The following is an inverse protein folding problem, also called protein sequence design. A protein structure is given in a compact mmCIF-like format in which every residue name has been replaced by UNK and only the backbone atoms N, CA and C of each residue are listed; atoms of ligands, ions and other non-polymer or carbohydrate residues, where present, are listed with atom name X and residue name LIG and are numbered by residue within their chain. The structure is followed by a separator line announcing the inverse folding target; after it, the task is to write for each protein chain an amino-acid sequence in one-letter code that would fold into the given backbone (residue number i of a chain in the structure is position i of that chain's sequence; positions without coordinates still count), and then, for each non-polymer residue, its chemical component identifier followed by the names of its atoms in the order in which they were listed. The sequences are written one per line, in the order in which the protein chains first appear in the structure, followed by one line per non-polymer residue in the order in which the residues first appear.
data_IF_878393171465
#
_entry.id   IF_878393171465
#
_cell.length_a   1.000
_cell.length_b   1.000
_cell.length_c   1.000
_cell.angle_alpha   90.00
_cell.angle_beta   90.00
_cell.angle_gamma   90.00
#
_symmetry.space_group_name_H-M   'P 1'
#
loop_
_entity.id
_entity.type
_entity.pdbx_description
1 polymer ?
#
# COMPACT_ATOMS: atom_id res chain seq x y z
N UNK A 1 -25.18 3.73 12.34
CA UNK A 1 -24.20 3.40 12.43
C UNK A 1 -23.06 4.06 12.05
N UNK A 2 -21.85 4.21 12.56
CA UNK A 2 -20.83 5.47 12.36
C UNK A 2 -20.76 4.78 11.27
N UNK A 3 -19.95 5.77 10.26
CA UNK A 3 -19.31 5.59 8.88
C UNK A 3 -17.99 5.83 8.93
N UNK A 4 -17.30 5.38 8.05
CA UNK A 4 -15.85 6.24 7.72
C UNK A 4 -16.08 5.87 6.53
N UNK A 5 -15.24 7.43 5.73
CA UNK A 5 -15.54 7.59 4.57
C UNK A 5 -13.62 7.60 4.18
N UNK A 6 -13.04 6.99 2.90
CA UNK A 6 -12.12 7.02 3.02
C UNK A 6 -11.73 7.65 1.33
N UNK A 7 -11.08 8.21 1.26
CA UNK A 7 -11.04 9.46 -0.55
C UNK A 7 -9.46 9.09 -0.63
N UNK A 8 -9.38 8.38 -2.20
CA UNK A 8 -8.13 8.26 -2.73
C UNK A 8 -8.20 8.63 -3.79
N UNK A 9 -7.07 9.47 -4.74
CA UNK A 9 -7.50 10.26 -5.10
C UNK A 9 -6.89 9.32 -6.10
N UNK A 10 -5.75 8.26 -6.30
CA UNK A 10 -5.32 7.87 -7.46
C UNK A 10 -5.87 5.76 -7.34
N UNK A 11 -6.16 5.06 -8.14
CA UNK A 11 -6.23 4.12 -8.99
C UNK A 11 -5.69 3.24 -9.29
N UNK A 12 -4.67 2.20 -8.95
CA UNK A 12 -3.27 1.78 -9.71
C UNK A 12 -4.26 0.47 -9.99
N UNK A 13 -3.63 -0.39 -11.37
CA UNK A 13 -3.97 -1.86 -11.23
C UNK A 13 -3.37 -2.49 -11.33
N UNK A 14 -2.29 -2.84 -9.82
CA UNK A 14 -1.61 -3.83 -9.23
C UNK A 14 -1.99 -3.64 -7.73
N UNK A 15 -1.87 -4.31 -6.75
CA UNK A 15 -1.51 -4.39 -6.07
C UNK A 15 -0.54 -3.55 -5.12
N UNK A 16 -0.75 -2.62 -5.03
CA UNK A 16 0.44 -1.80 -4.22
C UNK A 16 -0.20 -1.78 -2.80
N UNK A 17 1.00 -0.99 -1.97
CA UNK A 17 0.61 -1.44 -0.46
C UNK A 17 0.12 -0.07 0.02
N UNK A 18 -0.79 0.60 -0.80
CA UNK A 18 -1.96 1.46 -0.29
C UNK A 18 -3.11 1.03 -0.56
N UNK A 19 -3.10 -0.35 -1.48
CA UNK A 19 -4.21 -0.71 -1.65
C UNK A 19 -4.28 -1.89 -0.21
N UNK A 20 -3.73 -2.92 -0.09
CA UNK A 20 -3.26 -3.48 1.22
C UNK A 20 -3.84 -2.52 2.27
N UNK A 21 -3.52 -1.42 2.54
CA UNK A 21 -3.61 -0.61 3.51
C UNK A 21 -5.36 0.17 3.68
N UNK A 22 -6.09 0.16 2.28
CA UNK A 22 -6.99 0.78 2.31
C UNK A 22 -7.85 -0.64 3.14
N UNK A 23 -7.87 -2.29 2.31
CA UNK A 23 -8.18 -3.32 3.02
C UNK A 23 -8.13 -3.54 4.56
N UNK A 24 -6.83 -3.38 4.62
CA UNK A 24 -6.42 -3.02 6.19
C UNK A 24 -7.53 -2.39 7.18
N UNK A 25 -7.48 -1.21 6.48
CA UNK A 25 -8.76 -0.34 7.33
C UNK A 25 -10.06 -0.37 7.07
N UNK A 26 -10.26 -1.06 5.94
CA UNK A 26 -11.82 -1.61 5.73
C UNK A 26 -12.05 -2.87 6.73
N UNK A 27 -11.22 -3.54 6.79
CA UNK A 27 -11.33 -4.94 7.91
C UNK A 27 -11.52 -3.92 9.02
N UNK A 28 -10.15 -3.14 9.77
CA UNK A 28 -10.93 -2.57 11.14
C UNK A 28 -12.06 -2.33 11.01
N UNK A 29 -12.18 -1.33 10.46
CA UNK A 29 -14.16 -0.54 10.94
C UNK A 29 -14.59 -1.64 10.74
N UNK A 30 -14.99 -2.80 9.49
CA UNK A 30 -15.85 -3.67 9.70
C UNK A 30 -16.17 -4.25 11.11
N UNK A 31 -15.04 -4.79 11.64
CA UNK A 31 -14.52 -5.69 12.87
C UNK A 31 -15.44 -4.80 14.47
N UNK A 32 -15.30 -3.76 14.06
CA UNK A 32 -15.48 -2.74 14.97
C UNK A 32 -17.14 -1.96 14.80
N UNK A 33 -18.15 -2.48 13.37
CA UNK A 33 -19.56 -2.44 13.42
C UNK A 33 -19.32 -1.28 12.57
N UNK A 34 -18.37 -0.43 12.16
CA UNK A 34 -18.92 0.72 11.50
C UNK A 34 -19.15 0.46 9.58
N UNK A 35 -19.96 1.33 9.40
CA UNK A 35 -19.88 1.13 7.96
C UNK A 35 -18.38 2.00 7.24
N UNK A 36 -18.24 1.34 5.75
CA UNK A 36 -17.22 1.84 5.41
C UNK A 36 -17.50 2.06 4.45
N UNK A 37 -16.90 3.12 3.64
CA UNK A 37 -17.41 3.80 2.10
C UNK A 37 -15.26 4.12 1.63
N UNK A 38 -15.63 3.73 0.74
CA UNK A 38 -14.11 3.97 -0.80
C UNK A 38 -14.15 4.49 -1.49
N UNK A 39 -14.35 6.31 -1.22
CA UNK A 39 -14.41 7.03 -2.35
C UNK A 39 -13.08 7.34 -3.07
N UNK A 40 -13.33 6.81 -4.60
CA UNK A 40 -12.46 7.10 -5.59
C UNK A 40 -12.65 8.28 -6.28
N UNK A 41 -11.68 9.11 -6.57
CA UNK A 41 -11.84 10.65 -6.86
C UNK A 41 -11.69 10.95 -8.47
N UNK A 42 -10.43 9.89 -8.62
CA UNK A 42 -9.69 9.58 -10.36
C UNK A 42 -11.34 9.01 -10.94
N UNK A 43 -11.33 9.18 -12.29
CA UNK A 43 -11.88 8.89 -13.60
C UNK A 43 -11.96 7.09 -13.36
N UNK A 44 -12.97 6.36 -13.84
CA UNK A 44 -12.82 4.71 -13.75
C UNK A 44 -12.92 4.25 -14.99
N UNK A 45 -12.75 3.26 -15.46
CA UNK A 45 -12.99 2.56 -16.45
C UNK A 45 -14.25 1.49 -16.28
N UNK A 46 -14.67 0.82 -17.05
CA UNK A 46 -15.56 0.01 -17.29
C UNK A 46 -15.00 -1.52 -16.33
N UNK A 47 -15.65 -2.31 -15.21
CA UNK A 47 -15.41 -2.99 -14.44
C UNK A 47 -14.52 -2.60 -13.24
N UNK A 48 -14.08 -1.31 -12.85
CA UNK A 48 -13.52 -0.96 -11.78
C UNK A 48 -14.03 -2.04 -10.67
N UNK A 49 -15.20 -2.26 -10.50
CA UNK A 49 -15.76 -2.40 -8.88
C UNK A 49 -15.63 -4.03 -9.02
N UNK A 50 -15.67 -4.83 -9.76
CA UNK A 50 -14.79 -6.39 -10.17
C UNK A 50 -13.47 -6.31 -9.50
N UNK A 51 -12.94 -5.39 -9.80
CA UNK A 51 -11.24 -5.42 -9.30
C UNK A 51 -10.97 -5.33 -8.06
N UNK A 52 -11.93 -4.31 -7.82
CA UNK A 52 -11.73 -4.34 -6.02
C UNK A 52 -12.60 -5.53 -4.97
N UNK A 53 -13.54 -6.04 -5.35
CA UNK A 53 -13.64 -7.45 -5.04
C UNK A 53 -13.23 -8.64 -5.47
N UNK A 54 -11.72 -8.82 -6.27
CA UNK A 54 -10.98 -9.49 -5.86
C UNK A 54 -10.04 -9.26 -4.51
N UNK A 55 -9.55 -8.11 -4.51
CA UNK A 55 -9.25 -7.33 -3.29
C UNK A 55 -10.23 -7.32 -1.83
N UNK A 56 -11.53 -8.05 -1.86
CA UNK A 56 -12.12 -8.30 -0.38
C UNK A 56 -13.11 -7.06 -0.29
N UNK A 57 -13.35 -6.31 -1.47
CA UNK A 57 -14.03 -4.90 -1.40
C UNK A 57 -15.20 -5.88 -1.53
N UNK A 58 -16.79 -5.12 -1.07
CA UNK A 58 -17.91 -5.29 -1.35
C UNK A 58 -18.21 -3.87 -2.64
N UNK A 59 -19.39 -4.58 -3.48
CA UNK A 59 -19.76 -3.25 -4.20
C UNK A 59 -20.36 -2.18 -3.63
N UNK A 60 -21.14 -2.04 -2.19
CA UNK A 60 -21.47 -1.12 -1.18
C UNK A 60 -20.55 -0.70 -0.40
N UNK A 61 -18.96 -1.09 -0.79
CA UNK A 61 -18.42 -0.38 0.09
C UNK A 61 -17.39 0.92 -0.93
N UNK A 62 -17.58 0.57 -2.15
CA UNK A 62 -16.95 1.32 -3.29
C UNK A 62 -17.68 2.50 -3.81
N UNK A 63 -17.16 3.38 -4.37
CA UNK A 63 -17.91 4.60 -5.23
C UNK A 63 -16.95 5.38 -5.67
N UNK A 64 -17.12 5.45 -7.19
CA UNK A 64 -16.32 6.42 -7.86
C UNK A 64 -17.32 7.68 -8.11
N UNK A 65 -16.21 9.06 -8.54
CA UNK A 65 -16.81 10.10 -7.24
C UNK A 65 -17.82 10.27 -9.49
N UNK A 66 -17.00 10.19 -10.33
CA UNK A 66 -17.38 10.26 -11.88
C UNK A 66 -18.82 9.19 -11.90
N UNK A 67 -18.82 8.17 -11.31
CA UNK A 67 -19.42 7.23 -11.97
C UNK A 67 -21.31 7.71 -10.87
N UNK A 68 -21.09 8.90 -10.24
CA UNK A 68 -21.86 9.23 -9.20
C UNK A 68 -22.67 10.74 -9.94
N UNK A 69 -21.45 11.42 -10.92
CA UNK A 69 -21.78 12.10 -11.30
C UNK A 69 -22.61 12.04 -12.49
N UNK A 70 -21.86 11.18 -13.63
CA UNK A 70 -21.90 10.83 -15.00
C UNK A 70 -23.21 9.84 -15.60
N UNK A 71 -23.09 8.67 -14.23
CA UNK A 71 -24.12 7.89 -14.17
C UNK A 71 -23.66 6.74 -15.45
N UNK A 72 -22.81 7.06 -15.75
CA UNK A 72 -22.01 6.28 -16.54
C UNK A 72 -20.99 6.18 -16.81
N UNK A 73 -19.90 5.12 -17.52
CA UNK A 73 -18.49 4.68 -17.55
C UNK A 73 -17.78 5.93 -18.47
N UNK A 74 -16.69 5.96 -18.24
CA UNK A 74 -15.35 6.97 -19.00
C UNK A 74 -14.70 6.23 -20.02
N UNK A 75 -14.42 6.59 -20.93
CA UNK A 75 -13.86 6.38 -21.92
C UNK A 75 -12.54 7.38 -22.03
N UNK A 76 -11.58 6.58 -22.08
CA UNK A 76 -9.99 7.18 -22.67
C UNK A 76 -10.02 7.74 -23.65
N UNK A 77 -9.52 8.76 -23.74
CA UNK A 77 -9.18 9.71 -25.07
C UNK A 77 -8.12 9.67 -24.97
N UNK A 78 -7.31 9.79 -24.16
CA UNK A 78 -5.96 11.02 -23.80
C UNK A 78 -5.39 9.88 -22.55
N UNK A 79 -3.74 10.27 -22.47
CA UNK A 79 -2.81 9.73 -20.91
C UNK A 79 -4.12 10.36 -19.96
N UNK A 80 -4.55 11.23 -20.06
CA UNK A 80 -4.97 12.34 -19.31
C UNK A 80 -6.20 12.29 -19.16
N UNK A 81 -6.84 12.21 -20.48
CA UNK A 81 -8.12 12.63 -21.01
C UNK A 81 -9.19 11.47 -21.02
N UNK A 82 -10.57 12.09 -19.69
CA UNK A 82 -11.64 10.93 -19.97
C UNK A 82 -12.96 11.60 -20.55
N UNK A 83 -13.77 11.13 -21.42
CA UNK A 83 -14.89 11.37 -21.54
C UNK A 83 -16.30 10.41 -21.14
N UNK A 84 -17.15 11.34 -20.99
CA UNK A 84 -18.21 10.84 -20.28
C UNK A 84 -19.60 10.68 -21.79
N UNK A 85 -20.18 9.78 -22.14
CA UNK A 85 -21.26 9.75 -23.19
C UNK A 85 -22.66 9.14 -22.57
N UNK A 86 -23.90 10.25 -22.90
CA UNK A 86 -24.74 9.25 -22.40
C UNK A 86 -25.77 7.85 -23.34
N UNK A 87 -26.73 7.37 -22.43
CA UNK A 87 -26.83 6.34 -23.60
C UNK A 87 -27.56 6.35 -25.44
N UNK A 88 -27.56 7.83 -25.48
CA UNK A 88 -27.86 8.32 -26.97
C UNK A 88 -26.17 8.42 -27.72
N UNK A 89 -25.50 8.69 -26.81
CA UNK A 89 -24.13 8.64 -27.14
C UNK A 89 -23.80 9.98 -27.33
N UNK A 90 -23.66 11.23 -26.62
CA UNK A 90 -24.02 12.12 -26.75
C UNK A 90 -23.08 12.76 -25.38
N UNK A 91 -21.90 13.44 -25.57
CA UNK A 91 -21.52 13.91 -24.30
C UNK A 91 -21.77 14.69 -23.44
N UNK A 92 -21.90 14.28 -22.32
CA UNK A 92 -22.42 14.63 -20.98
C UNK A 92 -21.34 15.06 -20.07
N UNK A 93 -20.16 15.33 -20.38
CA UNK A 93 -18.90 15.73 -19.72
C UNK A 93 -17.25 15.04 -19.91
N UNK A 94 -16.75 15.42 -18.93
CA UNK A 94 -15.14 15.11 -19.23
C UNK A 94 -14.56 15.07 -18.03
N UNK A 95 -13.47 14.64 -18.01
CA UNK A 95 -12.61 14.69 -16.96
C UNK A 95 -10.78 14.84 -17.48
N UNK A 96 -10.38 16.15 -16.88
CA UNK A 96 -8.55 16.48 -17.22
C UNK A 96 -8.15 16.37 -16.22
N UNK A 97 -6.27 16.06 -16.21
CA UNK A 97 -5.95 16.30 -14.93
C UNK A 97 -4.79 16.69 -15.61
N UNK A 98 -4.77 17.94 -14.71
CA UNK A 98 -3.88 18.85 -14.55
C UNK A 98 -2.58 19.04 -13.88
N UNK A 99 -1.67 18.62 -14.83
CA UNK A 99 -0.46 18.69 -14.59
C UNK A 99 0.45 19.95 -14.56
N UNK A 100 -0.50 21.37 -15.07
CA UNK A 100 0.22 22.30 -15.52
C UNK A 100 -0.15 23.19 -14.25
N UNK A 101 -1.06 23.23 -13.25
CA UNK A 101 -0.78 23.62 -11.72
C UNK A 101 0.72 23.67 -11.64
N UNK A 102 1.86 24.26 -11.19
CA UNK A 102 2.92 24.21 -10.43
C UNK A 102 2.46 23.72 -8.85
N UNK A 103 1.77 23.27 -8.24
CA UNK A 103 1.47 22.81 -7.01
C UNK A 103 1.30 21.72 -6.72
N UNK A 104 0.07 20.98 -7.58
CA UNK A 104 -0.22 19.52 -7.24
C UNK A 104 -1.40 18.93 -8.36
N UNK A 105 -0.78 18.25 -9.24
CA UNK A 105 -1.53 17.95 -10.14
C UNK A 105 -3.15 17.17 -9.64
N UNK A 106 -4.21 17.88 -10.46
CA UNK A 106 -5.90 16.98 -9.71
C UNK A 106 -6.40 16.53 -11.19
N UNK A 107 -7.44 16.20 -10.88
CA UNK A 107 -8.43 16.06 -11.52
C UNK A 107 -9.64 17.43 -11.82
N UNK A 108 -9.82 17.53 -12.79
CA UNK A 108 -10.83 18.60 -13.25
C UNK A 108 -12.11 18.22 -14.43
N UNK A 109 -13.10 18.06 -13.43
CA UNK A 109 -14.25 17.58 -14.59
C UNK A 109 -15.46 18.65 -14.72
N UNK A 110 -15.71 18.52 -15.71
CA UNK A 110 -16.86 19.41 -16.68
C UNK A 110 -17.64 18.45 -17.19
N UNK A 111 -19.10 19.01 -16.32
CA UNK A 111 -20.63 18.73 -16.11
C UNK A 111 -21.15 19.50 -16.42
N UNK A 112 -21.93 19.34 -17.63
CA UNK A 112 -23.16 20.42 -17.82
C UNK A 112 -22.51 21.75 -18.74
N UNK A 113 -20.96 21.85 -19.15
CA UNK A 113 -20.43 23.24 -18.91
C UNK A 113 -19.76 23.83 -18.14
N UNK A 114 -19.78 23.12 -16.59
CA UNK A 114 -19.51 23.59 -15.51
C UNK A 114 -18.15 22.84 -15.09
N UNK A 115 -17.25 23.61 -14.50
CA UNK A 115 -16.00 23.43 -14.33
C UNK A 115 -16.17 22.42 -12.78
N UNK A 116 -15.45 22.01 -12.16
CA UNK A 116 -15.13 21.67 -11.26
C UNK A 116 -13.84 21.08 -10.56
N UNK A 117 -13.18 21.32 -9.58
CA UNK A 117 -12.16 20.87 -8.78
C UNK A 117 -12.38 19.52 -8.38
N UNK A 118 -11.36 18.24 -8.24
CA UNK A 118 -12.12 16.94 -6.99
C UNK A 118 -12.36 17.55 -5.86
N UNK A 119 -11.40 18.74 -5.02
CA UNK A 119 -11.98 18.73 -3.93
C UNK A 119 -13.57 19.16 -4.03
N UNK A 120 -14.09 20.33 -5.01
CA UNK A 120 -15.49 20.49 -5.05
C UNK A 120 -16.60 19.63 -5.31
N UNK A 121 -16.34 18.63 -5.90
CA UNK A 121 -17.08 17.35 -6.14
C UNK A 121 -16.95 16.49 -4.71
N UNK A 122 -16.31 16.14 -4.41
CA UNK A 122 -15.96 15.44 -3.03
C UNK A 122 -16.73 15.77 -1.91
N UNK A 123 -16.56 17.37 -1.94
CA UNK A 123 -17.59 18.50 -0.84
C UNK A 123 -19.16 17.82 -1.37
N UNK A 124 -19.51 18.70 -2.64
CA UNK A 124 -20.73 17.92 -3.32
C UNK A 124 -21.68 16.36 -2.81
N UNK A 125 -20.84 15.46 -3.04
CA UNK A 125 -20.86 14.35 -2.80
C UNK A 125 -21.05 13.94 -1.62
N UNK A 126 -19.98 14.34 -0.45
CA UNK A 126 -20.66 14.00 1.07
C UNK A 126 -21.46 15.01 1.76
N UNK A 127 -21.69 16.32 0.96
CA UNK A 127 -22.98 16.95 1.33
C UNK A 127 -24.09 16.08 0.81
N UNK A 128 -24.27 15.77 -0.10
CA UNK A 128 -25.30 14.92 -0.69
C UNK A 128 -26.08 13.37 0.39
N UNK A 129 -24.66 12.78 0.94
CA UNK A 129 -24.58 11.24 1.71
C UNK A 129 -25.14 12.03 3.19
N UNK A 130 -24.78 13.25 3.81
CA UNK A 130 -24.62 13.42 5.00
C UNK A 130 -26.05 13.97 5.70
N UNK A 131 -27.31 12.45 5.47
CA UNK A 131 -27.98 12.32 6.28
C UNK A 131 -27.42 11.83 7.57
N UNK A 132 -26.66 12.62 8.83
CA UNK A 132 -26.93 11.56 10.07
C UNK A 132 -25.58 10.64 10.92
N UNK A 133 -25.28 10.14 9.39
CA UNK A 133 -24.04 8.90 10.01
C UNK A 133 -22.51 9.01 9.95
N UNK A 134 -22.32 10.09 9.08
CA UNK A 134 -20.56 10.10 8.83
C UNK A 134 -19.90 10.65 10.04
N UNK A 135 -18.81 9.74 10.39
CA UNK A 135 -18.18 10.32 11.44
C UNK A 135 -16.88 10.72 11.35
N UNK A 136 -16.18 9.86 10.44
CA UNK A 136 -14.37 9.89 10.23
C UNK A 136 -14.15 10.27 9.16
N UNK A 137 -13.70 11.18 8.11
CA UNK A 137 -12.72 11.16 6.84
C UNK A 137 -11.34 10.90 7.03
N UNK A 138 -10.99 10.07 6.17
CA UNK A 138 -10.00 9.53 5.83
C UNK A 138 -9.28 9.50 4.48
N UNK A 139 -8.60 11.11 4.21
CA UNK A 139 -8.15 10.98 3.52
C UNK A 139 -6.33 10.38 2.68
N UNK A 140 -6.39 9.43 1.45
CA UNK A 140 -5.14 9.21 1.52
C UNK A 140 -4.27 9.48 0.53
N UNK A 141 -3.26 9.81 0.35
CA UNK A 141 -2.42 10.64 -0.20
C UNK A 141 -2.30 12.39 0.47
N UNK A 142 -1.64 12.70 1.46
CA UNK A 142 -1.21 13.77 2.31
C UNK A 142 -0.29 14.98 1.25
N UNK A 143 -0.15 14.45 0.11
CA UNK A 143 0.79 15.70 -0.72
C UNK A 143 -0.55 16.63 -1.27
N UNK A 144 -1.68 15.70 -1.87
CA UNK A 144 -2.29 16.95 -2.07
C UNK A 144 -3.25 17.58 -1.31
N UNK A 145 -2.78 19.23 -1.10
CA UNK A 145 -3.90 19.56 0.16
C UNK A 145 -4.94 20.05 -0.49
N UNK A 146 -6.17 19.35 0.68
CA UNK A 146 -7.89 19.65 0.33
C UNK A 146 -8.25 20.62 1.27
N UNK A 147 -7.88 21.97 1.35
CA UNK A 147 -8.03 22.65 2.28
C UNK A 147 -10.01 23.14 2.73
N UNK A 148 -10.67 23.38 1.57
CA UNK A 148 -12.14 23.42 1.98
C UNK A 148 -12.24 22.29 2.26
N UNK A 149 -11.83 21.04 1.85
CA UNK A 149 -12.58 19.54 2.86
C UNK A 149 -11.82 19.37 4.09
N UNK A 150 -11.03 19.89 4.07
CA UNK A 150 -10.98 20.06 5.82
C UNK A 150 -11.59 21.12 6.61
N UNK A 151 -11.81 22.19 5.98
CA UNK A 151 -12.95 22.91 6.64
C UNK A 151 -14.32 22.62 6.80
N UNK A 152 -14.82 22.09 5.67
CA UNK A 152 -16.61 21.46 5.79
C UNK A 152 -16.55 19.82 6.95
N UNK A 153 -15.04 19.69 6.82
CA UNK A 153 -15.27 18.11 7.96
C UNK A 153 -15.51 19.25 9.55
N UNK A 154 -14.77 19.84 9.74
CA UNK A 154 -14.59 20.69 10.91
C UNK A 154 -16.18 21.28 11.20
N UNK A 155 -16.61 21.84 10.17
CA UNK A 155 -17.99 22.93 10.02
C UNK A 155 -18.85 21.51 10.78
N UNK A 156 -19.01 20.31 10.24
CA UNK A 156 -19.81 19.37 10.49
C UNK A 156 -19.40 18.39 11.58
N UNK A 157 -18.21 18.97 12.44
CA UNK A 157 -18.05 18.22 13.59
C UNK A 157 -17.41 16.52 13.53
N UNK A 158 -16.97 16.83 11.98
CA UNK A 158 -16.40 15.35 11.69
C UNK A 158 -14.47 15.28 12.12
N UNK A 159 -14.15 14.16 12.50
CA UNK A 159 -12.55 13.88 12.55
C UNK A 159 -12.34 13.54 11.19
N UNK A 160 -11.07 14.23 11.32
CA UNK A 160 -10.41 14.41 9.66
C UNK A 160 -9.21 13.50 9.89
N UNK A 161 -8.76 12.49 8.97
CA UNK A 161 -7.27 12.32 9.18
C UNK A 161 -6.34 12.59 7.52
N UNK A 162 -5.33 12.62 7.28
CA UNK A 162 -4.68 12.18 6.35
C UNK A 162 -3.95 11.45 6.73
N UNK A 163 -3.79 9.91 5.55
CA UNK A 163 -3.19 9.11 5.96
C UNK A 163 -1.51 9.21 5.07
N UNK A 164 -0.35 8.78 5.50
CA UNK A 164 0.98 8.94 5.08
C UNK A 164 1.50 7.60 4.85
N UNK A 165 1.68 7.71 3.02
CA UNK A 165 2.47 6.18 2.95
C UNK A 165 3.51 5.91 2.67
N UNK A 166 4.27 7.07 3.03
CA UNK A 166 5.58 7.27 1.77
C UNK A 166 6.43 8.49 3.61
N UNK A 167 7.45 8.55 3.25
CA UNK A 167 8.50 8.86 4.25
C UNK A 167 8.81 9.97 3.78
N UNK A 168 7.89 11.30 4.47
CA UNK A 168 7.74 12.43 4.10
C UNK A 168 8.79 13.14 4.76
N UNK A 169 9.80 12.66 5.87
CA UNK A 169 11.16 13.58 5.89
C UNK A 169 12.19 13.09 4.87
N UNK A 170 12.09 11.75 4.34
CA UNK A 170 12.98 11.95 3.40
C UNK A 170 13.13 11.81 2.30
N UNK A 171 11.96 12.41 1.80
CA UNK A 171 10.93 12.92 0.18
C UNK A 171 10.77 14.09 0.28
N UNK A 172 11.30 14.81 1.34
CA UNK A 172 11.54 16.19 1.26
C UNK A 172 9.49 16.96 1.72
N UNK A 173 8.37 16.40 1.80
CA UNK A 173 6.94 16.42 1.67
C UNK A 173 6.85 17.20 3.37
N UNK A 174 7.66 17.03 4.11
CA UNK A 174 7.63 17.25 5.79
C UNK A 174 6.80 18.95 5.69
N UNK A 175 7.59 19.80 4.51
CA UNK A 175 7.07 21.50 4.49
C UNK A 175 5.43 21.71 4.16
N UNK A 176 5.17 20.68 3.46
CA UNK A 176 3.49 20.61 3.09
C UNK A 176 2.79 20.00 4.21
N UNK A 177 2.91 19.46 5.36
CA UNK A 177 2.24 19.03 6.34
C UNK A 177 1.88 20.53 7.09
N UNK A 178 0.62 20.02 7.59
CA UNK A 178 -0.01 21.14 8.93
C UNK A 178 -0.44 20.30 10.33
N UNK A 179 0.15 21.13 10.64
CA UNK A 179 0.23 20.89 12.56
C UNK A 179 -1.54 20.81 13.14
N UNK A 180 -2.10 21.46 12.42
CA UNK A 180 -3.51 21.34 12.92
C UNK A 180 -4.33 20.66 12.08
N UNK A 181 -3.56 18.99 11.32
CA UNK A 181 -4.22 18.11 11.24
C UNK A 181 -4.11 17.03 11.89
N UNK A 182 -4.95 15.90 11.93
CA UNK A 182 -4.39 14.45 12.52
C UNK A 182 -4.07 13.48 11.20
N UNK A 183 -2.48 12.97 11.32
CA UNK A 183 -2.24 12.05 10.71
C UNK A 183 -2.10 10.84 10.89
N UNK A 184 -2.51 9.89 10.15
CA UNK A 184 -2.23 8.43 10.25
C UNK A 184 -1.20 8.17 9.28
N UNK A 185 0.13 7.34 10.26
CA UNK A 185 1.10 7.08 9.49
C UNK A 185 1.45 5.66 9.28
N UNK A 186 2.00 4.99 8.01
CA UNK A 186 2.00 3.70 7.71
C UNK A 186 3.10 3.26 8.47
N UNK A 187 3.90 4.31 9.30
CA UNK A 187 5.42 3.63 9.67
C UNK A 187 4.92 3.98 11.17
N UNK A 188 5.86 3.19 12.15
CA UNK A 188 5.43 3.80 13.81
C UNK A 188 6.83 4.80 13.73
N UNK A 189 8.00 4.67 13.61
CA UNK A 189 8.94 5.66 13.85
C UNK A 189 8.94 7.21 13.29
N UNK A 190 8.41 6.47 11.82
CA UNK A 190 8.20 8.31 11.49
C UNK A 190 6.59 9.13 11.95
N UNK A 191 5.92 8.05 12.86
CA UNK A 191 4.90 8.81 13.33
C UNK A 191 5.41 9.10 14.66
N UNK A 192 6.74 8.68 15.30
CA UNK A 192 6.72 9.24 16.99
C UNK A 192 7.65 10.27 16.20
N UNK A 193 9.00 10.09 15.17
CA UNK A 193 9.56 11.55 14.80
C UNK A 193 8.69 12.99 14.16
N UNK A 194 7.46 12.27 13.78
CA UNK A 194 6.40 13.36 13.08
C UNK A 194 6.12 13.75 14.75
N UNK A 195 5.52 13.05 15.59
CA UNK A 195 5.46 13.75 16.46
C UNK A 195 6.16 14.75 17.77
N UNK A 196 7.01 14.31 17.26
CA UNK A 196 8.78 15.20 18.22
C UNK A 196 9.20 16.53 17.31
N UNK A 197 8.30 16.57 15.93
CA UNK A 197 8.31 17.82 15.74
C UNK A 197 6.58 18.68 15.63
N UNK A 198 6.29 18.46 16.59
CA UNK A 198 5.26 19.05 16.94
C UNK A 198 3.64 18.90 16.12
N UNK A 199 3.69 17.61 14.99
CA UNK A 199 2.48 17.46 14.62
C UNK A 199 1.48 16.06 14.95
N UNK A 200 0.28 16.22 15.00
CA UNK A 200 -0.24 15.35 15.73
C UNK A 200 -0.24 13.90 14.49
N UNK A 201 0.43 12.93 15.11
CA UNK A 201 0.91 11.57 13.84
C UNK A 201 0.61 10.77 14.96
N UNK A 202 -0.30 10.04 14.43
CA UNK A 202 -0.52 8.24 15.41
C UNK A 202 -0.27 7.03 14.08
N UNK A 203 0.70 6.47 14.80
CA UNK A 203 0.57 5.02 13.85
C UNK A 203 -0.16 4.20 13.00
N UNK A 204 -0.88 3.53 12.32
CA UNK A 204 -2.38 3.09 11.89
C UNK A 204 -0.99 2.03 10.90
N UNK A 205 -1.08 0.90 11.03
CA UNK A 205 -0.52 -0.19 10.11
C UNK A 205 -0.98 -0.06 8.90
N UNK A 206 -0.11 -0.31 7.79
CA UNK A 206 -0.89 -0.39 6.39
C UNK A 206 -1.54 -1.98 5.82
N UNK A 207 -1.04 -2.61 6.63
CA UNK A 207 -1.18 -4.35 7.06
C UNK A 207 -1.17 -5.01 8.50
N UNK A 208 -2.70 -5.48 8.65
CA UNK A 208 -3.24 -6.37 9.73
C UNK A 208 -2.60 -7.86 9.41
N UNK A 209 -2.41 -8.91 10.17
CA UNK A 209 -2.62 -10.00 9.43
C UNK A 209 -3.57 -10.41 11.16
N UNK A 210 -4.31 -11.76 10.90
CA UNK A 210 -4.92 -12.48 11.96
C UNK A 210 -4.02 -13.17 12.34
N UNK A 211 -4.27 -13.59 13.57
CA UNK A 211 -3.58 -14.15 14.69
C UNK A 211 -3.35 -15.85 14.50
N UNK A 212 -4.60 -16.24 14.14
CA UNK A 212 -4.64 -17.41 13.42
C UNK A 212 -4.23 -17.88 11.80
N UNK A 213 -4.02 -17.10 11.62
CA UNK A 213 -3.19 -17.17 9.97
C UNK A 213 -2.31 -17.18 10.35
N UNK A 214 -1.26 -16.83 11.70
CA UNK A 214 0.26 -17.09 11.43
C UNK A 214 0.84 -18.36 11.77
N UNK A 215 1.80 -18.08 10.67
CA UNK A 215 2.39 -19.89 10.60
C UNK A 215 3.63 -20.36 11.13
N UNK A 216 3.81 -20.65 11.89
CA UNK A 216 5.57 -21.24 12.25
C UNK A 216 5.79 -22.11 11.68
N UNK A 217 6.93 -22.18 11.10
CA UNK A 217 8.21 -23.13 10.31
C UNK A 217 9.30 -23.51 11.05
N UNK A 218 9.39 -25.34 11.11
CA UNK A 218 10.75 -25.45 10.88
C UNK A 218 11.10 -25.87 10.08
N UNK A 219 12.05 -25.00 9.22
CA UNK A 219 13.04 -25.61 8.09
C UNK A 219 14.26 -25.75 8.27
N UNK A 220 14.62 -27.12 7.42
CA UNK A 220 15.87 -27.40 7.49
C UNK A 220 16.70 -27.44 6.08
N UNK A 221 17.46 -25.90 6.10
CA UNK A 221 17.90 -25.65 5.68
C UNK A 221 17.08 -24.30 4.36
N UNK A 222 17.45 -23.45 4.40
CA UNK A 222 16.88 -22.63 3.42
C UNK A 222 16.97 -22.26 2.38
N UNK A 223 16.60 -23.17 1.29
CA UNK A 223 17.16 -23.54 -0.70
C UNK A 223 16.26 -22.59 -1.29
N UNK A 224 14.53 -22.29 -1.32
CA UNK A 224 13.58 -21.93 -1.99
C UNK A 224 13.44 -20.32 -1.47
N UNK A 225 13.88 -19.60 -2.28
CA UNK A 225 13.36 -17.99 -1.74
C UNK A 225 12.56 -17.62 -2.55
N UNK A 226 11.57 -16.80 -2.41
CA UNK A 226 10.82 -16.08 -3.20
C UNK A 226 11.33 -14.73 -2.71
N UNK A 227 11.29 -13.57 -3.82
CA UNK A 227 10.80 -12.19 -4.20
C UNK A 227 9.78 -11.74 -4.64
N UNK A 228 8.99 -10.75 -4.12
CA UNK A 228 7.72 -10.28 -4.19
C UNK A 228 7.42 -8.59 -4.09
N UNK A 229 7.48 -7.76 -5.07
CA UNK A 229 7.46 -6.67 -5.42
C UNK A 229 6.97 -5.94 -6.61
N UNK A 230 6.85 -4.76 -7.15
CA UNK A 230 7.26 -4.20 -8.18
C UNK A 230 8.58 -3.99 -8.28
N UNK A 231 8.95 -3.98 -10.11
CA UNK A 231 9.85 -4.35 -10.66
C UNK A 231 10.63 -3.11 -10.98
N UNK A 232 10.36 -1.65 -10.15
CA UNK A 232 10.86 -0.82 -9.98
C UNK A 232 12.36 -0.42 -9.60
N UNK A 233 12.83 0.69 -9.81
CA UNK A 233 14.00 1.01 -9.74
C UNK A 233 14.71 0.73 -8.30
N UNK A 234 13.61 1.37 -7.36
CA UNK A 234 13.59 1.51 -5.91
C UNK A 234 13.69 0.27 -5.40
N UNK A 235 13.45 -0.92 -6.08
CA UNK A 235 13.20 -2.49 -5.27
C UNK A 235 14.47 -3.21 -5.96
N UNK A 236 15.35 -2.17 -6.18
CA UNK A 236 16.76 -2.73 -6.96
C UNK A 236 16.86 -4.50 -6.95
N UNK A 237 15.75 -4.90 -7.98
CA UNK A 237 16.11 -6.25 -8.74
C UNK A 237 17.19 -7.04 -9.37
N UNK A 238 18.28 -5.68 -9.25
CA UNK A 238 19.26 -6.12 -10.43
C UNK A 238 20.08 -6.85 -9.37
N UNK A 239 19.71 -6.39 -7.66
CA UNK A 239 20.84 -6.78 -7.32
C UNK A 239 20.06 -8.26 -6.42
N UNK A 240 19.53 -8.27 -6.66
CA UNK A 240 18.70 -10.12 -6.37
C UNK A 240 19.24 -11.08 -7.48
N UNK A 241 19.50 -10.12 -9.17
CA UNK A 241 19.52 -11.37 -10.02
C UNK A 241 20.92 -11.38 -9.75
N UNK A 242 22.06 -10.48 -9.26
CA UNK A 242 23.57 -10.46 -9.06
C UNK A 242 23.65 -11.30 -8.34
N UNK A 243 23.51 -11.41 -6.96
CA UNK A 243 23.15 -12.84 -5.80
C UNK A 243 22.44 -13.94 -6.44
N UNK A 244 21.60 -14.17 -7.24
CA UNK A 244 21.81 -15.50 -7.87
C UNK A 244 22.57 -16.05 -8.62
N UNK A 245 23.08 -15.06 -9.52
CA UNK A 245 24.02 -15.59 -10.21
C UNK A 245 24.87 -16.05 -9.75
N UNK A 246 25.94 -15.25 -8.66
CA UNK A 246 26.95 -16.06 -7.98
C UNK A 246 26.36 -17.30 -6.98
N UNK A 247 25.03 -17.55 -6.74
CA UNK A 247 24.75 -19.02 -6.32
C UNK A 247 24.38 -19.66 -7.55
N UNK A 248 24.41 -19.50 -8.48
CA UNK A 248 24.15 -20.81 -9.75
C UNK A 248 24.38 -22.38 -9.76
N UNK A 249 24.97 -22.24 -8.95
CA UNK A 249 25.96 -23.94 -8.67
C UNK A 249 25.59 -24.04 -7.81
N UNK A 250 24.74 -23.58 -7.12
CA UNK A 250 24.33 -24.15 -5.60
C UNK A 250 23.06 -24.22 -5.66
N UNK A 251 22.09 -25.40 -4.91
CA UNK A 251 20.66 -25.76 -4.91
C UNK A 251 19.61 -24.86 -4.66
N UNK A 252 20.34 -23.33 -4.32
CA UNK A 252 19.56 -22.33 -3.90
C UNK A 252 18.48 -21.57 -4.97
N UNK A 253 17.86 -21.70 -4.92
CA UNK A 253 16.63 -20.83 -5.90
C UNK A 253 15.90 -20.19 -5.32
N UNK A 254 15.12 -19.07 -6.38
CA UNK A 254 14.36 -17.81 -6.39
C UNK A 254 13.37 -17.47 -7.69
N UNK A 255 12.58 -17.71 -6.71
CA UNK A 255 10.82 -17.65 -7.57
C UNK A 255 10.47 -15.80 -7.21
N UNK A 256 10.15 -15.28 -8.40
CA UNK A 256 9.96 -13.84 -8.56
C UNK A 256 8.54 -13.68 -8.94
N UNK A 257 7.92 -12.68 -8.18
CA UNK A 257 6.29 -12.54 -8.06
C UNK A 257 6.67 -11.24 -8.28
N UNK A 258 5.90 -10.70 -9.30
CA UNK A 258 5.43 -9.00 -9.46
C UNK A 258 5.65 -8.29 -10.98
N UNK A 259 5.55 -7.40 -11.22
CA UNK A 259 5.89 -6.42 -12.30
C UNK A 259 4.97 -7.36 -13.68
N UNK A 260 5.57 -6.94 -15.24
CA UNK A 260 5.21 -7.89 -16.53
C UNK A 260 6.37 -8.47 -16.44
N UNK A 261 6.04 -9.76 -17.77
CA UNK A 261 7.70 -10.69 -18.11
C UNK A 261 8.24 -9.59 -18.99
N UNK A 262 7.68 -8.42 -19.43
CA UNK A 262 8.58 -7.66 -20.33
C UNK A 262 9.95 -6.75 -19.43
N UNK A 263 9.11 -6.09 -17.97
CA UNK A 263 9.97 -5.75 -17.25
C UNK A 263 11.27 -6.51 -16.65
N UNK A 264 10.10 -7.70 -16.55
CA UNK A 264 11.54 -8.92 -16.01
C UNK A 264 12.57 -8.76 -17.19
N UNK A 265 12.42 -9.39 -17.95
CA UNK A 265 13.31 -9.54 -19.18
C UNK A 265 14.23 -8.00 -19.37
N UNK A 266 13.88 -7.09 -19.39
CA UNK A 266 14.17 -5.99 -19.76
C UNK A 266 15.79 -5.41 -18.48
N UNK A 267 15.24 -5.89 -17.28
CA UNK A 267 16.02 -6.28 -16.63
C UNK A 267 16.82 -6.54 -16.55
N UNK A 268 16.73 -8.03 -16.73
CA UNK A 268 17.99 -9.21 -17.13
C UNK A 268 18.89 -8.53 -18.25
N UNK A 269 18.32 -7.87 -19.29
CA UNK A 269 18.66 -7.52 -20.52
C UNK A 269 19.80 -6.57 -20.43
N UNK A 270 19.58 -5.78 -19.68
CA UNK A 270 20.29 -4.39 -19.18
C UNK A 270 21.25 -4.42 -18.46
N UNK A 271 21.01 -5.63 -17.10
CA UNK A 271 21.91 -6.45 -16.59
C UNK A 271 23.02 -7.43 -16.88
N UNK A 272 22.78 -7.37 -17.94
CA UNK A 272 23.60 -8.69 -18.84
C UNK A 272 23.77 -9.94 -17.92
N UNK A 273 22.12 -9.79 -17.02
CA UNK A 273 22.17 -11.23 -16.03
C UNK A 273 21.04 -12.13 -15.96
N UNK A 274 21.29 -13.25 -16.35
CA UNK A 274 20.01 -14.67 -16.55
C UNK A 274 20.68 -15.43 -16.15
N UNK A 275 20.54 -15.54 -14.52
CA UNK A 275 20.83 -16.73 -13.77
C UNK A 275 19.78 -17.90 -13.97
N UNK A 276 20.03 -18.92 -14.10
CA UNK A 276 19.67 -20.05 -14.00
C UNK A 276 18.54 -20.85 -12.76
N UNK A 277 19.02 -20.77 -11.61
CA UNK A 277 18.27 -20.69 -10.93
C UNK A 277 17.34 -19.59 -10.05
N UNK A 278 16.94 -19.04 -11.40
CA UNK A 278 15.90 -17.34 -10.56
C UNK A 278 14.46 -17.83 -11.69
N UNK A 279 13.38 -18.26 -11.45
CA UNK A 279 11.99 -18.35 -12.02
C UNK A 279 11.46 -17.15 -11.97
N UNK A 280 11.11 -16.48 -13.08
CA UNK A 280 9.98 -15.66 -13.38
C UNK A 280 8.45 -15.84 -13.21
N UNK A 281 7.49 -15.87 -11.95
CA UNK A 281 6.37 -15.88 -11.78
C UNK A 281 5.15 -15.44 -12.15
N UNK A 282 5.27 -14.16 -12.93
CA UNK A 282 3.75 -13.21 -12.78
C UNK A 282 3.53 -12.81 -11.77
N UNK A 283 3.01 -11.77 -11.81
CA UNK A 283 2.08 -10.67 -11.15
C UNK A 283 0.70 -11.61 -10.74
N UNK A 284 0.14 -11.98 -9.27
CA UNK A 284 -0.61 -13.03 -9.03
C UNK A 284 -1.30 -11.83 -7.80
N UNK A 285 -2.60 -12.65 -7.81
CA UNK A 285 -3.42 -11.73 -6.49
C UNK A 285 -2.75 -12.40 -5.05
N UNK A 286 -2.16 -13.56 -4.71
CA UNK A 286 -1.71 -14.17 -3.87
C UNK A 286 -0.34 -14.62 -4.52
N UNK A 287 0.60 -14.29 -3.39
CA UNK A 287 2.07 -15.11 -3.07
C UNK A 287 1.68 -15.83 -2.52
N UNK A 288 2.03 -17.32 -3.18
CA UNK A 288 2.05 -18.67 -2.11
C UNK A 288 2.97 -18.74 -1.49
N UNK A 289 3.48 -18.02 -0.32
CA UNK A 289 4.43 -18.01 0.80
C UNK A 289 4.92 -19.29 1.34
N UNK A 290 3.55 -19.97 1.46
CA UNK A 290 3.96 -21.43 2.22
C UNK A 290 4.73 -22.43 1.65
N UNK A 291 4.72 -22.31 -0.21
CA UNK A 291 6.02 -23.16 -0.91
C UNK A 291 7.22 -22.31 -0.69
N UNK A 292 7.39 -21.84 0.18
CA UNK A 292 9.33 -21.11 0.15
C UNK A 292 9.41 -21.17 1.61
N UNK A 293 11.41 -21.67 1.60
CA UNK A 293 11.79 -21.39 2.80
C UNK A 293 11.87 -19.64 3.18
N UNK A 294 12.54 -19.38 2.37
CA UNK A 294 12.89 -18.11 2.75
C UNK A 294 12.60 -16.54 1.38
N UNK A 295 12.53 -15.42 2.24
CA UNK A 295 11.90 -14.51 1.38
C UNK A 295 12.83 -13.22 1.48
N UNK A 296 13.46 -12.82 0.06
CA UNK A 296 15.08 -11.99 -0.31
C UNK A 296 14.00 -10.64 -0.85
N UNK A 297 14.47 -9.47 0.40
CA UNK A 297 14.28 -7.71 -0.61
C UNK A 297 15.43 -7.19 -0.73
N UNK A 298 15.97 -6.34 -1.70
CA UNK A 298 17.02 -5.73 -1.98
C UNK A 298 16.25 -4.46 -2.15
N UNK A 299 15.33 -4.07 -1.37
CA UNK A 299 14.66 -2.50 -1.54
C UNK A 299 15.79 -1.79 -1.53
N UNK A 300 16.03 -0.02 -2.22
CA UNK A 300 16.99 0.92 -1.25
C UNK A 300 15.47 1.52 -0.75
N UNK A 301 14.48 1.35 -0.47
CA UNK A 301 13.38 1.91 -0.40
C UNK A 301 12.53 1.57 -0.02
N UNK A 302 11.43 1.62 1.41
CA UNK A 302 10.14 0.74 2.06
C UNK A 302 9.91 2.02 3.16
N UNK A 303 8.38 1.93 3.22
CA UNK A 303 7.75 2.65 4.45
C UNK A 303 7.46 1.65 5.72
N UNK A 304 6.94 -0.06 4.97
CA UNK A 304 6.33 -0.60 6.06
C UNK A 304 6.86 -2.35 5.31
N UNK A 305 6.80 -2.34 4.39
CA UNK A 305 7.29 -3.89 3.61
C UNK A 305 6.33 -4.84 4.02
N UNK A 306 5.36 -4.49 3.03
CA UNK A 306 4.20 -5.78 3.18
C UNK A 306 4.46 -6.82 3.02
N UNK A 307 5.58 -7.38 2.06
CA UNK A 307 6.00 -8.78 1.12
C UNK A 307 6.98 -8.88 2.40
N UNK A 308 7.67 -8.26 3.34
CA UNK A 308 8.23 -8.81 4.45
C UNK A 308 6.86 -9.38 5.44
N UNK A 309 6.26 -8.48 5.95
CA UNK A 309 5.44 -8.90 6.84
C UNK A 309 4.49 -10.29 6.00
N UNK A 310 4.28 -10.36 5.03
CA UNK A 310 3.05 -11.32 4.46
C UNK A 310 4.30 -13.13 4.68
N UNK A 311 5.36 -12.54 4.29
CA UNK A 311 6.31 -13.51 4.63
C UNK A 311 7.11 -13.90 5.82
N UNK A 312 6.47 -13.35 6.82
CA UNK A 312 7.11 -13.19 7.87
C UNK A 312 5.81 -13.95 8.48
N UNK A 313 4.81 -13.75 8.30
CA UNK A 313 3.64 -14.37 8.44
C UNK A 313 3.11 -15.83 8.34
N UNK A 314 4.32 -16.27 6.84
CA UNK A 314 3.86 -17.80 6.61
C UNK A 314 5.03 -18.36 7.25
N UNK A 315 6.13 -18.02 8.21
CA UNK A 315 7.16 -18.53 8.70
C UNK A 315 8.51 -18.55 7.68
N UNK A 316 8.54 -17.76 6.88
CA UNK A 316 9.91 -17.33 5.77
C UNK A 316 10.85 -17.11 6.86
N UNK A 317 12.05 -17.45 6.72
CA UNK A 317 13.54 -17.06 7.18
C UNK A 317 13.58 -15.46 5.90
N UNK A 318 13.73 -14.32 6.30
CA UNK A 318 14.27 -13.11 5.65
C UNK A 318 15.08 -12.52 5.85
N UNK A 319 16.05 -12.62 4.61
CA UNK A 319 17.16 -11.47 4.19
C UNK A 319 16.51 -10.60 3.54
N UNK A 320 17.27 -9.18 4.21
CA UNK A 320 16.32 -7.96 3.43
C UNK A 320 17.68 -6.62 3.86
N UNK A 321 17.58 -5.49 3.08
CA UNK A 321 18.64 -4.65 2.77
C UNK A 321 18.39 -3.95 4.42
N UNK A 322 19.76 -3.09 4.75
CA UNK A 322 20.35 -2.55 5.39
C UNK A 322 19.40 -1.15 5.37
N UNK A 323 17.93 -1.25 5.53
CA UNK A 323 17.37 -0.11 5.86
C UNK A 323 16.64 0.23 6.66
N UNK A 324 17.17 0.88 7.77
CA UNK A 324 17.14 1.32 8.60
C UNK A 324 15.38 1.38 9.04
N UNK A 325 14.83 1.87 8.77
CA UNK A 325 13.28 1.58 8.48
C UNK A 325 12.79 1.19 7.28
N UNK A 326 11.53 -0.07 7.43
CA UNK A 326 11.11 -0.85 8.33
C UNK A 326 12.44 -1.68 9.38
N UNK A 327 13.32 -2.28 8.27
CA UNK A 327 14.25 -3.81 8.05
C UNK A 327 14.60 -3.78 9.48
N UNK A 328 15.44 -2.64 10.21
CA UNK A 328 16.50 -2.80 11.38
C UNK A 328 15.91 -3.08 12.30
N UNK A 329 14.56 -2.56 12.35
CA UNK A 329 13.52 -2.35 13.40
C UNK A 329 12.82 -4.17 13.31
N UNK A 330 12.69 -4.74 12.29
CA UNK A 330 12.37 -5.69 12.05
C UNK A 330 12.90 -6.62 12.85
N UNK A 331 14.32 -6.51 12.39
CA UNK A 331 15.61 -7.40 12.76
C UNK A 331 15.46 -7.85 13.77
N UNK A 332 15.62 -6.28 14.92
CA UNK A 332 16.01 -5.88 16.40
C UNK A 332 14.84 -7.11 17.13
N UNK A 333 13.39 -7.17 16.75
CA UNK A 333 12.03 -7.34 17.26
C UNK A 333 12.08 -8.99 16.92
N UNK A 334 13.05 -9.73 16.23
CA UNK A 334 12.80 -10.83 15.92
C UNK A 334 13.48 -11.54 16.16
N UNK A 335 14.64 -11.64 17.27
CA UNK A 335 15.98 -12.29 17.52
C UNK A 335 16.97 -12.97 16.35
N UNK A 336 16.60 -12.25 15.00
CA UNK A 336 17.71 -12.05 14.08
C UNK A 336 17.06 -13.04 13.03
N UNK A 337 15.61 -13.59 13.11
CA UNK A 337 15.18 -14.17 12.26
C UNK A 337 14.86 -13.41 10.86
N UNK A 338 14.95 -12.33 10.71
CA UNK A 338 15.46 -11.20 9.80
C UNK A 338 16.42 -10.83 10.22
N UNK A 339 17.38 -11.06 8.79
CA UNK A 339 18.41 -11.24 8.68
C UNK A 339 18.79 -9.59 8.04
N UNK A 340 20.08 -8.50 8.21
CA UNK A 340 20.06 -7.54 7.05
C UNK A 340 21.35 -7.31 6.62
N UNK A 341 21.31 -7.84 4.98
CA UNK A 341 22.15 -7.69 4.52
C UNK A 341 22.72 -6.20 3.53
N UNK A 342 24.47 -5.87 3.78
CA UNK A 342 24.36 -4.10 3.25
C UNK A 342 25.09 -4.19 2.23
N UNK A 343 25.43 -5.31 1.44
CA UNK A 343 25.66 -5.72 0.16
C UNK A 343 25.90 -7.20 -0.38
N UNK A 344 25.46 -7.63 -1.85
CA UNK A 344 25.44 -8.43 -2.67
C UNK A 344 25.94 -9.57 -2.08
N UNK A 345 27.40 -8.99 -1.48
CA UNK A 345 28.31 -10.29 -0.39
C UNK A 345 27.68 -10.98 0.69
N UNK A 346 27.36 -10.01 1.16
CA UNK A 346 26.74 -10.66 2.52
C UNK A 346 24.77 -11.14 2.30
N UNK A 347 24.64 -10.73 1.18
CA UNK A 347 23.40 -11.59 0.87
C UNK A 347 23.71 -12.67 0.62
N UNK A 348 24.94 -13.10 -0.33
CA UNK A 348 25.10 -14.26 -0.74
C UNK A 348 26.01 -15.42 0.53
N UNK A 349 26.84 -14.52 1.17
CA UNK A 349 27.23 -15.09 2.49
C UNK A 349 25.87 -16.06 3.33
N UNK A 350 25.17 -14.89 4.29
CA UNK A 350 23.60 -15.13 5.00
C UNK A 350 22.99 -16.43 4.07
N UNK A 351 22.38 -16.30 2.71
CA UNK A 351 21.87 -17.48 1.54
C UNK A 351 22.79 -18.83 2.05
N UNK A 352 23.91 -18.84 1.69
CA UNK A 352 24.81 -20.15 2.22
C UNK A 352 24.55 -20.69 3.47
N UNK A 353 24.71 -19.59 4.49
CA UNK A 353 24.93 -20.16 5.62
C UNK A 353 23.65 -20.72 6.09
N UNK A 354 22.42 -19.99 5.82
CA UNK A 354 21.00 -20.27 6.23
C UNK A 354 20.66 -22.31 5.35
N UNK A 355 21.27 -22.16 4.21
CA UNK A 355 21.15 -23.23 3.26
C UNK A 355 21.57 -24.58 3.74
N UNK A 356 22.74 -24.71 5.41
CA UNK A 356 22.52 -25.75 6.02
C UNK A 356 22.65 -25.57 7.33
N UNK A 357 21.83 -24.59 7.96
CA UNK A 357 20.98 -24.47 9.17
C UNK A 357 19.63 -24.73 9.26
N UNK A 358 19.22 -25.46 10.53
CA UNK A 358 18.41 -25.00 10.88
C UNK A 358 17.69 -23.91 11.33
N UNK A 359 16.15 -23.39 10.80
CA UNK A 359 15.58 -22.27 11.43
C UNK A 359 14.15 -22.92 11.78
N UNK A 360 13.48 -22.07 12.41
CA UNK A 360 12.51 -21.92 13.44
C UNK A 360 11.77 -20.60 13.61
N UNK A 361 10.23 -20.01 13.09
CA UNK A 361 10.28 -18.92 12.75
C UNK A 361 9.06 -18.08 14.15
N UNK A 362 9.62 -18.67 15.50
CA UNK A 362 8.53 -18.30 16.66
C UNK A 362 8.66 -16.83 16.78
N UNK A 363 9.45 -16.65 16.83
CA UNK A 363 9.95 -15.44 17.40
C UNK A 363 8.66 -13.79 16.39
N UNK A 364 9.20 -14.14 15.01
CA UNK A 364 8.43 -13.86 14.15
C UNK A 364 6.61 -13.47 14.36
N UNK A 365 6.45 -14.48 14.79
CA UNK A 365 4.95 -14.45 15.12
C UNK A 365 4.42 -14.12 16.56
N UNK A 366 5.37 -14.09 17.42
CA UNK A 366 5.30 -13.16 18.88
C UNK A 366 5.49 -11.92 18.39
N UNK A 367 6.42 -11.01 17.04
CA UNK A 367 6.17 -10.39 17.02
C UNK A 367 4.93 -9.60 16.00
N UNK A 368 4.35 -10.62 15.20
CA UNK A 368 3.32 -10.07 14.09
C UNK A 368 2.28 -9.96 15.12
N UNK A 369 1.82 -10.71 16.27
CA UNK A 369 0.94 -10.44 16.68
C UNK A 369 0.74 -8.41 17.03
N UNK A 370 1.61 -8.20 17.22
CA UNK A 370 1.63 -6.47 17.31
C UNK A 370 0.71 -6.14 16.19
N UNK A 371 0.77 -6.58 15.00
CA UNK A 371 0.15 -6.03 13.71
C UNK A 371 -0.90 -7.06 13.22
N UNK A 372 -1.44 -7.73 14.65
CA UNK A 372 -2.81 -8.64 14.14
C UNK A 372 -3.88 -7.46 14.27
N UNK A 373 -5.00 -8.18 13.70
CA UNK A 373 -6.38 -7.53 13.65
C UNK A 373 -6.91 -7.57 14.77
N UNK A 374 -6.52 -8.88 15.86
CA UNK A 374 -7.24 -8.42 17.10
C UNK A 374 -6.32 -7.73 18.16
N UNK A 375 -5.30 -6.74 17.99
CA UNK A 375 -4.68 -6.13 18.47
C UNK A 375 -4.76 -4.80 18.06
N UNK A 376 -5.44 -4.49 16.92
CA UNK A 376 -5.59 -3.37 16.20
C UNK A 376 -7.51 -2.78 16.64
N UNK A 377 -7.71 -4.05 16.49
CA UNK A 377 -9.72 -3.64 16.03
C UNK A 377 -9.72 -2.49 17.64
N UNK A 378 -9.42 -2.96 18.60
CA UNK A 378 -9.66 -2.11 20.26
C UNK A 378 -8.80 -0.44 20.17
N UNK A 379 -7.44 -0.38 19.51
CA UNK A 379 -6.66 0.87 19.21
C UNK A 379 -7.06 1.80 18.14
N UNK A 380 -7.72 0.87 17.32
CA UNK A 380 -8.67 1.70 16.22
C UNK A 380 -9.72 2.55 16.37
N UNK A 381 -10.65 1.99 17.49
CA UNK A 381 -11.72 2.47 17.36
C UNK A 381 -11.09 3.45 18.79
N UNK A 382 -10.20 3.12 19.43
CA UNK A 382 -9.99 4.29 20.61
C UNK A 382 -9.08 5.83 19.63
N UNK A 383 -8.55 5.07 18.56
CA UNK A 383 -8.04 6.68 17.54
C UNK A 383 -9.06 6.80 16.64
N UNK A 384 -10.02 6.47 16.34
CA UNK A 384 -11.39 7.20 15.58
C UNK A 384 -12.14 7.86 16.35
N UNK A 385 -12.31 7.47 17.85
CA UNK A 385 -13.17 8.00 18.70
C UNK A 385 -13.30 8.68 19.51
N UNK A 386 -11.09 9.03 20.16
CA UNK A 386 -11.00 9.89 20.93
C UNK A 386 -10.97 11.36 20.10
N UNK A 387 -12.12 12.53 20.72
CA UNK A 387 -11.54 13.85 20.24
C UNK A 387 -10.46 15.10 20.84
#
# INVERSE_FOLDING_TARGET
MKTIVTIHHHYTLGRAGFETSQQTRMTLAKLNGFNYLHLITSPQIENYKSRFEEVGFTYGDIQALDEYLFQTNAIKIGTYEYRYFDNDGNEVGSAIYDESSLKIPTWIYTVNGKTYTEEDLVIKYLSELVHNDMHVLIRDDSRIPMPNLVRFAKNLNYRYFEYIHHNVVYDGYLPTLSKKIDYLVANEQVAELLKTLGYKAHFLPPMCVFENELITKKINGVKRYVWSAHLGDYKNFNQSLQIMKALENTDITLDVYGGTREEFLNICALTNCYPRNVTYQGLVNNVPYQKYDGYISTSNHEMFSNACVEAMSHGLKCIVSNLEHPYQFYSRMTDNEVEIAHNTKEYIALMVSNSEKEFTSDSQSSFLKRYSYESWTPLFTKLISER
#
